data_IF_975534285619
#
_entry.id   IF_975534285619
#
_cell.length_a   1.000
_cell.length_b   1.000
_cell.length_c   1.000
_cell.angle_alpha   90.00
_cell.angle_beta   90.00
_cell.angle_gamma   90.00
#
_symmetry.space_group_name_H-M   'P 1'
#
loop_
_entity.id
_entity.type
_entity.pdbx_description
1 polymer ?
#
# COMPACT_ATOMS: atom_id res chain seq x y z
N UNK A 1 4.69 41.98 4.74
CA UNK A 1 5.85 40.40 5.47
C UNK A 1 5.19 40.78 6.98
N UNK A 2 3.75 39.58 7.08
CA UNK A 2 3.03 39.51 8.37
C UNK A 2 4.36 39.29 9.34
N UNK A 3 4.56 39.40 10.29
CA UNK A 3 5.15 38.90 11.74
C UNK A 3 4.93 37.39 12.12
N UNK A 4 5.37 36.99 11.88
CA UNK A 4 5.79 35.13 12.06
C UNK A 4 5.15 34.76 13.68
N UNK A 5 5.02 35.53 14.60
CA UNK A 5 4.24 35.94 15.57
C UNK A 5 2.77 35.98 15.69
N UNK A 6 2.31 36.78 14.63
CA UNK A 6 0.88 37.46 14.74
C UNK A 6 0.15 36.00 13.48
N UNK A 7 1.08 35.95 12.30
CA UNK A 7 0.66 34.25 11.63
C UNK A 7 0.65 33.39 12.38
N UNK A 8 1.02 32.67 13.47
CA UNK A 8 1.32 31.52 14.43
C UNK A 8 0.00 31.82 15.31
N UNK A 9 -0.64 32.63 16.10
CA UNK A 9 -1.73 32.77 16.64
C UNK A 9 -2.66 32.68 16.00
N UNK A 10 -2.58 32.88 14.56
CA UNK A 10 -3.75 32.84 13.29
C UNK A 10 -3.61 31.37 12.87
N UNK A 11 -2.95 30.87 12.93
CA UNK A 11 -3.10 29.55 12.74
C UNK A 11 -3.44 28.58 13.47
N UNK A 12 -2.98 28.59 14.98
CA UNK A 12 -3.47 27.86 15.75
C UNK A 12 -4.93 27.97 16.38
N UNK A 13 -5.50 29.53 15.60
CA UNK A 13 -6.87 29.69 16.19
C UNK A 13 -7.74 29.06 15.04
N UNK A 14 -7.03 29.54 13.61
CA UNK A 14 -7.97 28.88 12.57
C UNK A 14 -7.81 27.52 12.74
N UNK A 15 -6.96 26.45 13.12
CA UNK A 15 -7.12 25.05 13.07
C UNK A 15 -7.26 24.05 14.68
N UNK A 16 -7.88 25.10 15.36
CA UNK A 16 -7.85 24.57 16.41
C UNK A 16 -8.72 22.91 16.89
N UNK A 17 -9.47 23.05 15.92
CA UNK A 17 -10.25 21.64 15.71
C UNK A 17 -9.62 20.37 15.09
N UNK A 18 -8.27 21.01 14.72
CA UNK A 18 -7.46 19.86 13.87
C UNK A 18 -7.13 18.71 14.21
N UNK A 19 -7.53 17.81 14.02
CA UNK A 19 -7.58 16.44 14.41
C UNK A 19 -8.21 15.79 15.39
N UNK A 20 -9.46 16.37 15.85
CA UNK A 20 -10.51 16.39 17.01
C UNK A 20 -11.75 15.83 16.47
N UNK A 21 -12.57 15.37 17.41
CA UNK A 21 -13.96 14.94 16.65
C UNK A 21 -14.51 15.75 15.61
N UNK A 22 -14.49 17.37 15.72
CA UNK A 22 -14.98 18.38 15.25
C UNK A 22 -14.76 18.63 13.97
N UNK A 23 -13.45 17.85 13.18
CA UNK A 23 -12.82 17.87 11.98
C UNK A 23 -13.42 17.22 11.55
N UNK A 24 -14.15 17.60 10.26
CA UNK A 24 -14.93 16.69 9.76
C UNK A 24 -13.76 16.23 8.75
N UNK A 25 -12.79 16.90 8.13
CA UNK A 25 -11.75 16.16 7.18
C UNK A 25 -11.04 15.11 7.55
N UNK A 26 -10.87 15.49 8.82
CA UNK A 26 -9.99 14.13 9.84
C UNK A 26 -11.34 13.08 9.79
N UNK A 27 -12.74 13.51 10.43
CA UNK A 27 -13.47 12.10 10.48
C UNK A 27 -13.82 11.66 9.03
N UNK A 28 -13.95 12.49 7.65
CA UNK A 28 -13.62 11.41 6.79
C UNK A 28 -12.29 10.84 6.16
N UNK A 29 -11.30 11.31 6.49
CA UNK A 29 -9.87 10.58 6.63
C UNK A 29 -10.32 9.03 7.03
N UNK A 30 -10.43 9.12 8.31
CA UNK A 30 -10.57 7.67 9.29
C UNK A 30 -11.57 6.94 8.79
N UNK A 31 -12.42 7.15 7.51
CA UNK A 31 -13.45 6.10 7.46
C UNK A 31 -12.81 5.89 6.15
N UNK A 32 -11.26 6.43 5.35
CA UNK A 32 -11.19 5.75 4.60
C UNK A 32 -10.31 3.90 4.54
N UNK A 33 -10.24 3.23 3.85
CA UNK A 33 -9.83 1.87 3.82
C UNK A 33 -8.63 2.19 4.05
N UNK A 34 -7.35 1.54 4.36
CA UNK A 34 -5.83 1.57 4.03
C UNK A 34 -5.75 1.37 2.36
N UNK A 35 -4.86 2.23 2.09
CA UNK A 35 -4.89 2.50 1.12
C UNK A 35 -3.59 1.49 0.80
N UNK A 36 -3.54 0.80 -0.59
CA UNK A 36 -3.04 -0.46 -1.28
C UNK A 36 -1.90 0.43 -2.34
N UNK A 37 -0.35 0.27 -2.33
CA UNK A 37 0.34 0.43 -2.51
C UNK A 37 -0.06 0.45 -4.36
N UNK A 38 -0.09 1.43 -5.31
CA UNK A 38 -0.26 1.57 -6.27
C UNK A 38 0.55 0.11 -7.45
N UNK A 39 -0.11 -0.81 -7.98
CA UNK A 39 0.72 -1.96 -8.62
C UNK A 39 0.63 -1.61 -10.30
N UNK A 40 1.82 -1.41 -10.16
CA UNK A 40 2.21 -0.97 -12.17
C UNK A 40 2.51 -2.15 -12.90
N UNK A 41 1.55 -2.20 -13.33
CA UNK A 41 1.66 -3.53 -14.98
C UNK A 41 2.42 -3.13 -16.03
N UNK A 42 3.01 -3.54 -16.24
CA UNK A 42 4.20 -3.73 -17.58
C UNK A 42 5.29 -2.50 -17.21
N UNK A 43 5.76 -2.51 -16.39
CA UNK A 43 7.17 -1.73 -15.54
C UNK A 43 7.93 -1.54 -16.36
N UNK A 44 8.16 -3.14 -16.85
CA UNK A 44 9.50 -3.41 -17.95
C UNK A 44 8.39 -3.85 -19.41
N UNK A 45 7.59 -3.21 -19.46
CA UNK A 45 7.30 -3.74 -21.09
C UNK A 45 7.84 -3.19 -21.82
N UNK A 46 8.97 -3.65 -22.59
CA UNK A 46 9.24 -3.38 -23.92
C UNK A 46 8.50 -3.99 -24.76
N UNK A 47 7.33 -3.11 -25.20
CA UNK A 47 6.88 -3.02 -26.79
C UNK A 47 7.52 -3.73 -27.64
N UNK A 48 6.64 -4.40 -28.48
CA UNK A 48 7.91 -4.66 -29.98
C UNK A 48 8.77 -5.82 -29.70
N UNK A 49 8.39 -7.11 -29.92
CA UNK A 49 9.25 -7.91 -31.31
C UNK A 49 10.43 -8.36 -30.58
N UNK A 50 10.93 -9.77 -29.95
CA UNK A 50 11.50 -11.11 -30.65
C UNK A 50 10.94 -12.51 -30.43
N UNK A 51 10.23 -12.78 -31.12
CA UNK A 51 9.80 -14.46 -31.44
C UNK A 51 11.55 -14.78 -31.62
N UNK A 52 12.61 -14.73 -30.59
CA UNK A 52 13.80 -15.82 -30.90
C UNK A 52 13.41 -17.23 -29.63
N UNK A 53 12.86 -17.99 -31.31
CA UNK A 53 13.17 -19.73 -31.17
C UNK A 53 14.85 -19.37 -30.01
N UNK A 54 14.25 -19.87 -29.23
CA UNK A 54 15.80 -21.03 -28.91
C UNK A 54 15.32 -21.68 -27.93
N UNK A 55 15.23 -22.85 -28.02
CA UNK A 55 14.80 -23.88 -27.93
C UNK A 55 15.63 -24.37 -26.48
N UNK A 56 15.39 -25.09 -25.35
CA UNK A 56 16.20 -26.09 -24.57
C UNK A 56 17.25 -25.71 -23.14
N UNK A 57 15.86 -25.63 -21.98
CA UNK A 57 16.68 -26.90 -21.01
C UNK A 57 16.62 -25.73 -19.97
N UNK A 58 16.03 -25.38 -18.94
CA UNK A 58 15.72 -25.43 -17.44
C UNK A 58 14.43 -25.89 -16.91
N UNK A 59 13.88 -27.09 -17.29
CA UNK A 59 12.42 -27.45 -16.27
C UNK A 59 13.08 -27.59 -14.40
N UNK A 60 13.43 -26.37 -14.05
CA UNK A 60 13.12 -26.22 -12.27
C UNK A 60 12.15 -26.10 -12.10
N UNK A 61 11.68 -27.00 -11.86
CA UNK A 61 9.91 -27.57 -11.73
C UNK A 61 9.49 -26.79 -10.06
N UNK A 62 8.42 -26.30 -10.37
CA UNK A 62 7.48 -25.83 -9.22
C UNK A 62 8.03 -25.31 -7.51
N UNK A 63 8.07 -23.85 -7.98
CA UNK A 63 7.25 -23.28 -7.08
C UNK A 63 6.30 -23.83 -5.65
N UNK A 64 7.31 -23.58 -4.40
CA UNK A 64 6.48 -23.26 -3.58
C UNK A 64 5.80 -23.15 -3.05
N UNK A 65 4.68 -24.13 -2.78
CA UNK A 65 3.31 -24.50 -2.74
C UNK A 65 3.47 -23.78 -0.92
N UNK A 66 3.15 -22.39 -1.02
CA UNK A 66 2.04 -21.75 0.39
C UNK A 66 1.02 -21.08 0.24
N UNK A 67 0.26 -22.20 0.42
CA UNK A 67 -0.92 -21.36 1.63
C UNK A 67 -2.40 -22.79 1.29
N UNK A 68 -3.00 -22.58 2.17
CA UNK A 68 -4.36 -24.36 1.95
C UNK A 68 -3.99 -25.16 2.64
N UNK A 69 -3.52 -25.66 3.87
CA UNK A 69 -3.97 -26.88 5.07
C UNK A 69 -2.88 -26.59 5.91
N UNK A 70 -3.61 -25.82 7.12
CA UNK A 70 -3.19 -26.31 8.36
C UNK A 70 -4.40 -26.51 8.94
N UNK A 71 -4.63 -28.15 8.89
CA UNK A 71 -5.84 -29.13 9.54
C UNK A 71 -5.37 -29.99 10.17
N UNK A 72 -4.98 -30.04 11.31
CA UNK A 72 -4.77 -31.84 12.26
C UNK A 72 -3.76 -32.66 12.16
N UNK A 73 -2.67 -32.97 13.13
CA UNK A 73 -3.11 -33.42 14.43
C UNK A 73 -2.30 -33.31 15.53
N UNK A 74 -2.86 -32.95 16.36
CA UNK A 74 -1.52 -32.57 17.73
C UNK A 74 -2.28 -34.05 19.00
N UNK A 75 -2.47 -35.29 19.15
CA UNK A 75 -1.99 -35.87 20.14
C UNK A 75 -1.18 -36.61 20.51
N UNK A 76 -0.38 -36.80 22.03
CA UNK A 76 -0.33 -37.80 22.33
C UNK A 76 0.15 -38.22 23.72
N UNK A 77 -0.26 -39.43 24.15
CA UNK A 77 -0.01 -40.30 25.12
C UNK A 77 -1.17 -41.03 25.43
#
# INVERSE_FOLDING_TARGET
>A
MTDTSEAVTNFEEMFASRFIEDDKEYQEYLKRPPEFPPIVEGWNSRAGGNQRNRGNQLQDKVRTTYMVRATALRTPA
#
